data_IF_275683155322
#
_entry.id   IF_275683155322
#
_cell.length_a   1.000
_cell.length_b   1.000
_cell.length_c   1.000
_cell.angle_alpha   90.00
_cell.angle_beta   90.00
_cell.angle_gamma   90.00
#
_symmetry.space_group_name_H-M   'P 1'
#
loop_
_entity.id
_entity.type
_entity.pdbx_description
1 polymer ?
#
# COMPACT_ATOMS: atom_id res chain seq x y z
N UNK A 1 -9.16 -7.16 -0.29
CA UNK A 1 -9.04 -6.76 -1.38
C UNK A 1 -8.19 -6.34 -2.50
N UNK A 2 -6.57 -6.69 -1.33
CA UNK A 2 -5.25 -6.90 -2.47
C UNK A 2 -5.59 -7.89 -3.42
N UNK A 3 -6.24 -9.04 -3.43
CA UNK A 3 -5.83 -9.94 -4.28
C UNK A 3 -7.15 -9.84 -5.73
N UNK A 4 -7.82 -8.83 -5.03
CA UNK A 4 -8.91 -8.28 -5.96
C UNK A 4 -8.43 -7.22 -7.28
N UNK A 5 -7.35 -6.39 -6.48
CA UNK A 5 -6.83 -4.87 -6.96
C UNK A 5 -5.60 -5.69 -7.85
N UNK A 6 -4.87 -6.45 -7.40
CA UNK A 6 -3.43 -7.46 -8.34
C UNK A 6 -4.09 -7.71 -9.28
N UNK A 7 -5.48 -8.55 -9.67
CA UNK A 7 -5.69 -8.92 -10.15
C UNK A 7 -6.27 -8.10 -11.69
N UNK A 8 -7.39 -7.49 -10.91
CA UNK A 8 -7.88 -5.81 -11.49
C UNK A 8 -6.56 -4.64 -12.09
N UNK A 9 -5.40 -4.88 -11.38
CA UNK A 9 -4.56 -4.13 -11.88
C UNK A 9 -3.17 -4.69 -13.14
N UNK A 10 -3.55 -6.65 -12.81
CA UNK A 10 -2.88 -7.09 -14.43
C UNK A 10 -3.73 -6.89 -15.61
N UNK A 11 -5.54 -7.23 -15.23
CA UNK A 11 -6.29 -7.10 -16.47
C UNK A 11 -6.52 -5.47 -17.06
N UNK A 12 -5.85 -5.08 -15.91
CA UNK A 12 -5.98 -3.28 -16.33
C UNK A 12 -4.34 -2.87 -17.20
N UNK A 13 -3.79 -3.50 -16.85
CA UNK A 13 -2.45 -3.37 -17.43
C UNK A 13 -2.63 -1.52 -16.16
N UNK A 14 -2.69 -1.49 -14.97
CA UNK A 14 -2.50 -0.83 -14.10
C UNK A 14 -1.91 -0.55 -13.04
N UNK A 15 -0.45 0.42 -13.23
CA UNK A 15 0.53 0.53 -12.44
C UNK A 15 0.27 0.49 -11.16
N UNK A 16 -0.60 1.91 -11.15
CA UNK A 16 -1.42 2.30 -9.89
C UNK A 16 -2.01 1.39 -9.20
N UNK A 17 -2.50 0.63 -9.70
CA UNK A 17 -3.38 -0.73 -8.99
C UNK A 17 -2.29 -1.87 -8.43
N UNK A 18 -1.49 -2.12 -9.11
CA UNK A 18 -0.46 -3.09 -8.82
C UNK A 18 0.28 -2.54 -7.69
N UNK A 19 0.57 -1.35 -7.49
CA UNK A 19 1.41 -0.50 -6.19
C UNK A 19 0.03 -0.39 -4.68
N UNK A 20 -1.02 -0.55 -5.06
CA UNK A 20 -1.78 0.09 -4.33
C UNK A 20 -2.53 -1.64 -3.62
N UNK A 21 -2.25 -2.65 -4.22
CA UNK A 21 -2.31 -3.78 -4.08
C UNK A 21 -1.54 -4.65 -3.34
N UNK A 22 0.04 -4.11 -3.36
CA UNK A 22 1.44 -4.79 -2.89
C UNK A 22 1.37 -4.15 -1.64
N UNK A 23 0.78 -2.37 -1.04
CA UNK A 23 0.88 -2.13 -0.01
C UNK A 23 -0.16 -2.71 0.72
N UNK A 24 -1.33 -3.31 0.40
CA UNK A 24 -2.45 -3.65 0.94
C UNK A 24 -2.06 -5.43 1.31
N UNK A 25 -0.99 -6.03 0.49
CA UNK A 25 -0.88 -7.22 1.16
C UNK A 25 0.60 -7.61 1.97
N UNK A 26 1.31 -5.70 1.88
CA UNK A 26 2.42 -5.64 3.20
C UNK A 26 1.55 -5.28 4.39
N UNK A 27 0.49 -4.75 4.51
CA UNK A 27 0.14 -4.41 5.65
C UNK A 27 -0.62 -5.83 6.01
N UNK A 28 -1.40 -6.43 5.51
CA UNK A 28 -2.07 -7.43 5.87
C UNK A 28 -1.02 -8.74 6.87
N UNK A 29 0.31 -8.67 6.07
CA UNK A 29 1.10 -9.11 6.12
C UNK A 29 1.50 -8.58 7.75
N UNK A 30 1.61 -7.37 7.83
CA UNK A 30 2.16 -6.95 9.19
C UNK A 30 1.22 -7.38 10.33
N UNK A 31 0.00 -6.92 9.55
CA UNK A 31 -1.03 -7.20 10.80
C UNK A 31 -1.45 -8.44 11.31
N UNK A 32 -1.23 -9.50 10.25
CA UNK A 32 -1.00 -10.93 10.58
C UNK A 32 -0.03 -11.76 11.76
N UNK A 33 1.47 -10.89 11.38
CA UNK A 33 2.04 -10.65 12.38
C UNK A 33 2.22 -10.11 13.84
N UNK A 34 1.35 -9.27 13.66
CA UNK A 34 1.06 -8.36 14.88
C UNK A 34 -0.25 -8.92 15.56
N UNK A 35 -1.08 -10.06 14.97
CA UNK A 35 -1.94 -10.60 15.82
C UNK A 35 -1.01 -12.07 16.16
N UNK A 36 -0.97 -12.69 15.41
CA UNK A 36 0.76 -13.94 15.91
C UNK A 36 1.47 -13.38 17.05
N UNK A 37 2.09 -12.59 16.57
CA UNK A 37 3.05 -11.46 17.58
C UNK A 37 2.31 -11.10 18.98
N UNK A 38 1.22 -11.14 19.02
CA UNK A 38 0.31 -10.23 20.89
C UNK A 38 1.24 -11.40 21.73
N UNK A 39 1.71 -11.13 22.58
CA UNK A 39 2.59 -11.54 23.65
C UNK A 39 3.75 -11.90 23.55
N UNK A 40 4.51 -12.22 22.25
CA UNK A 40 6.14 -12.36 21.99
C UNK A 40 6.84 -11.76 21.41
N UNK A 41 6.62 -10.45 21.74
CA UNK A 41 7.58 -9.00 22.22
C UNK A 41 7.85 -8.97 20.71
N UNK A 42 9.00 -7.51 20.82
CA UNK A 42 9.19 -6.54 19.78
C UNK A 42 10.11 -7.39 18.22
N UNK A 43 10.49 -8.24 18.48
CA UNK A 43 11.69 -8.67 17.36
C UNK A 43 10.85 -9.41 16.46
N UNK A 44 9.45 -9.65 16.29
CA UNK A 44 8.39 -10.47 15.90
C UNK A 44 8.07 -8.84 14.71
N UNK A 45 7.77 -8.18 15.61
CA UNK A 45 7.43 -6.87 14.40
C UNK A 45 8.34 -6.54 13.55
N UNK A 46 9.63 -6.17 14.48
CA UNK A 46 10.45 -6.40 12.94
C UNK A 46 10.52 -6.79 12.06
N UNK A 47 10.72 -8.42 12.31
CA UNK A 47 10.51 -9.14 10.84
C UNK A 47 9.29 -8.68 9.72
N UNK A 48 8.26 -8.66 10.44
CA UNK A 48 7.21 -8.14 9.41
C UNK A 48 7.47 -7.07 8.81
N UNK A 49 8.23 -6.20 9.45
CA UNK A 49 8.16 -4.62 8.78
C UNK A 49 9.43 -4.83 7.89
N UNK A 50 10.13 -5.67 7.99
CA UNK A 50 11.31 -6.14 7.07
C UNK A 50 10.83 -6.85 5.63
N UNK A 51 9.84 -7.66 6.45
CA UNK A 51 9.22 -8.76 4.85
C UNK A 51 8.03 -7.16 3.93
N UNK A 52 7.42 -6.36 5.05
CA UNK A 52 6.86 -5.31 4.12
C UNK A 52 7.65 -4.93 3.14
N UNK A 53 8.63 -4.56 3.75
CA UNK A 53 9.85 -3.33 2.69
C UNK A 53 10.28 -4.71 1.98
N UNK A 54 10.30 -5.61 2.15
CA UNK A 54 10.92 -6.60 0.74
C UNK A 54 9.73 -6.08 -0.33
N UNK A 55 8.90 -6.98 0.24
CA UNK A 55 7.23 -6.77 -0.69
C UNK A 55 7.36 -5.86 -1.44
N UNK A 56 7.19 -4.46 -0.57
CA UNK A 56 7.58 -2.70 -1.44
C UNK A 56 8.24 -3.14 -2.26
N UNK A 57 9.91 -3.50 -1.91
CA UNK A 57 10.82 -3.06 -3.17
C UNK A 57 10.52 -4.19 -3.87
N UNK A 58 10.09 -5.65 -3.99
CA UNK A 58 10.13 -6.34 -5.11
C UNK A 58 8.91 -5.94 -6.00
N UNK A 59 7.66 -5.26 -5.45
CA UNK A 59 7.31 -5.07 -6.37
C UNK A 59 6.72 -3.54 -6.96
N UNK A 60 7.93 -2.45 -6.42
CA UNK A 60 8.66 -1.73 -6.84
C UNK A 60 9.41 -1.94 -8.20
N UNK A 61 10.08 -2.68 -8.02
CA UNK A 61 10.40 -3.31 -9.41
C UNK A 61 10.07 -4.15 -10.54
N UNK A 62 8.81 -4.88 -10.45
CA UNK A 62 7.53 -4.83 -11.04
C UNK A 62 6.59 -3.69 -11.53
N UNK A 63 6.42 -2.82 -10.79
CA UNK A 63 6.15 -1.31 -11.03
C UNK A 63 7.33 -0.98 -12.28
N UNK A 64 8.21 -0.92 -11.99
CA UNK A 64 9.48 -0.54 -13.12
C UNK A 64 9.17 -1.26 -13.80
N UNK A 65 9.23 -2.42 -14.22
CA UNK A 65 8.96 -3.48 -15.08
C UNK A 65 8.12 -3.37 -16.19
N UNK A 66 6.86 -3.11 -15.23
CA UNK A 66 5.88 -3.02 -16.20
C UNK A 66 5.34 -1.72 -16.88
N UNK A 67 5.84 -0.86 -16.16
CA UNK A 67 5.79 0.86 -17.06
C UNK A 67 6.85 0.63 -17.97
N UNK A 68 8.02 -0.05 -17.95
CA UNK A 68 8.85 -0.66 -19.50
C UNK A 68 8.15 -0.88 -20.37
N UNK A 69 7.67 -2.48 -20.31
CA UNK A 69 6.64 -2.82 -21.17
C UNK A 69 5.25 -1.91 -21.58
N UNK A 70 4.96 -0.82 -20.82
CA UNK A 70 3.68 -0.46 -21.12
C UNK A 70 4.38 0.70 -22.38
N UNK A 71 5.23 1.36 -21.69
CA UNK A 71 6.06 2.57 -22.68
C UNK A 71 6.23 1.79 -23.86
N UNK A 72 7.02 0.76 -23.81
CA UNK A 72 7.57 -0.12 -25.34
C UNK A 72 6.72 0.08 -25.97
N UNK A 73 5.47 -1.26 -25.90
CA UNK A 73 3.95 -1.49 -26.19
C UNK A 73 3.46 -0.61 -26.94
N UNK A 74 3.04 0.66 -25.84
CA UNK A 74 1.95 1.67 -25.80
C UNK A 74 0.82 1.15 -25.47
N UNK A 75 0.98 0.34 -24.35
CA UNK A 75 -0.28 0.29 -23.64
C UNK A 75 -1.28 1.07 -22.96
N UNK A 76 -2.52 1.16 -23.06
CA UNK A 76 -3.28 2.59 -22.24
C UNK A 76 -4.19 1.70 -21.14
N UNK A 77 -3.47 2.14 -19.97
CA UNK A 77 -4.39 0.97 -19.10
C UNK A 77 -6.41 1.39 -19.43
N UNK A 78 -6.98 0.55 -19.12
CA UNK A 78 -8.18 0.31 -19.23
C UNK A 78 -9.11 1.17 -17.90
N UNK A 79 -9.02 2.82 -17.97
CA UNK A 79 -10.12 4.48 -17.28
C UNK A 79 -11.12 2.96 -16.65
N UNK A 80 -11.49 2.48 -17.68
CA UNK A 80 -13.18 2.47 -16.78
C UNK A 80 -12.73 1.17 -15.48
N UNK A 81 -11.88 0.25 -15.70
CA UNK A 81 -11.84 -1.04 -14.81
C UNK A 81 -10.76 -0.72 -13.53
N UNK A 82 -10.29 0.40 -13.98
CA UNK A 82 -9.17 1.03 -12.94
C UNK A 82 -9.68 2.23 -12.43
N UNK A 83 -10.58 2.92 -12.79
CA UNK A 83 -11.38 3.80 -11.53
C UNK A 83 -12.62 3.00 -11.07
N UNK A 84 -13.31 2.10 -11.85
CA UNK A 84 -14.54 1.12 -11.14
C UNK A 84 -13.64 0.35 -9.20
N UNK A 85 -12.43 -0.32 -9.73
CA UNK A 85 -11.92 -0.65 -8.81
C UNK A 85 -11.26 0.32 -7.68
N UNK A 86 -10.64 1.22 -7.85
CA UNK A 86 -10.45 2.66 -7.27
C UNK A 86 -11.96 3.07 -6.00
N UNK A 87 -13.15 2.98 -7.05
CA UNK A 87 -13.42 3.36 -6.12
C UNK A 87 -14.03 3.07 -5.02
N UNK A 88 -14.37 1.41 -5.74
CA UNK A 88 -14.54 0.18 -4.72
C UNK A 88 -13.50 0.02 -3.45
N UNK A 89 -12.38 0.52 -3.77
CA UNK A 89 -11.75 0.12 -2.68
C UNK A 89 -11.22 1.42 -1.86
N UNK A 90 -11.31 2.38 -2.14
CA UNK A 90 -11.86 3.83 -1.55
C UNK A 90 -13.49 3.70 -0.73
N UNK A 91 -13.92 2.84 -1.29
CA UNK A 91 -15.30 2.83 -0.47
C UNK A 91 -15.03 2.26 0.93
N UNK A 92 -14.36 0.61 0.84
CA UNK A 92 -13.58 -0.33 1.75
C UNK A 92 -13.15 0.20 2.95
N UNK A 93 -12.02 0.85 1.85
CA UNK A 93 -10.92 1.75 2.89
C UNK A 93 -11.18 3.18 3.79
N UNK A 94 -12.08 3.57 3.46
CA UNK A 94 -12.94 5.00 4.23
C UNK A 94 -14.23 4.26 5.04
N UNK A 95 -14.62 3.24 4.09
CA UNK A 95 -15.59 2.98 5.75
C UNK A 95 -14.97 1.61 7.12
N UNK A 96 -14.20 1.47 6.71
CA UNK A 96 -12.99 0.67 7.74
C UNK A 96 -12.02 1.58 8.70
N UNK A 97 -11.82 2.85 8.08
CA UNK A 97 -11.00 4.18 8.82
C UNK A 97 -11.73 5.15 9.42
N UNK A 98 -13.14 5.12 8.91
CA UNK A 98 -14.64 5.35 10.02
C UNK A 98 -14.97 4.28 11.22
N UNK A 99 -14.74 3.13 10.74
CA UNK A 99 -14.76 2.36 12.39
C UNK A 99 -13.71 2.33 13.24
N UNK A 100 -12.56 2.45 12.44
CA UNK A 100 -11.39 2.60 13.54
C UNK A 100 -11.39 3.97 13.97
N UNK A 101 -11.27 5.17 13.56
CA UNK A 101 -11.37 6.25 13.64
C UNK A 101 -11.79 6.67 15.38
N UNK A 102 -12.94 5.60 15.95
CA UNK A 102 -13.62 5.82 17.04
C UNK A 102 -12.40 5.52 18.00
N UNK A 103 -11.37 4.29 17.67
CA UNK A 103 -11.02 2.79 18.40
C UNK A 103 -8.99 3.91 18.55
N UNK A 104 -9.02 5.24 17.49
CA UNK A 104 -7.27 4.92 17.25
C UNK A 104 -6.73 5.50 18.74
N UNK A 105 -7.28 5.98 20.21
CA UNK A 105 -6.36 5.87 20.78
C UNK A 105 -5.97 4.98 21.41
N UNK A 106 -7.05 3.98 21.71
CA UNK A 106 -6.91 2.59 22.92
C UNK A 106 -5.57 1.58 22.85
N UNK A 107 -5.06 1.78 21.70
CA UNK A 107 -3.75 0.53 21.38
C UNK A 107 -2.39 1.02 20.49
N UNK A 108 -1.40 0.83 20.45
CA UNK A 108 -0.36 1.30 19.59
C UNK A 108 -0.86 0.13 18.31
N UNK A 109 -1.20 -0.89 18.47
CA UNK A 109 -1.85 -1.48 17.13
C UNK A 109 -2.94 -0.89 16.55
N UNK A 110 -4.01 -0.21 17.08
CA UNK A 110 -5.06 0.29 16.65
C UNK A 110 -4.67 1.62 15.95
N UNK A 111 -3.64 2.29 16.58
CA UNK A 111 -2.89 3.87 16.00
C UNK A 111 -2.28 3.46 14.42
N UNK A 112 -1.42 1.89 14.26
CA UNK A 112 -0.83 1.68 13.16
C UNK A 112 -1.63 0.61 12.31
N UNK A 113 -3.21 0.56 12.84
CA UNK A 113 -4.54 0.55 12.09
C UNK A 113 -4.79 0.85 11.12
N UNK A 114 -5.45 2.40 11.90
CA UNK A 114 -5.70 3.83 11.52
C UNK A 114 -4.67 4.63 10.75
N UNK A 115 -3.91 4.48 10.74
CA UNK A 115 -2.62 5.33 9.90
C UNK A 115 -2.18 4.90 8.92
N UNK A 116 -2.16 3.33 8.35
CA UNK A 116 -2.45 2.38 7.46
C UNK A 116 -3.76 2.55 6.74
N UNK A 117 -4.96 2.42 7.27
CA UNK A 117 -6.16 2.66 6.46
C UNK A 117 -5.63 3.82 5.79
N UNK A 118 -6.01 5.30 6.67
CA UNK A 118 -5.39 6.49 6.16
C UNK A 118 -4.52 6.72 5.05
N UNK A 119 -3.79 6.04 5.20
CA UNK A 119 -2.69 5.65 3.73
C UNK A 119 -3.14 5.01 2.57
N UNK A 120 -3.89 3.76 2.94
CA UNK A 120 -4.96 3.36 1.64
C UNK A 120 -5.86 4.15 0.89
N UNK A 121 -6.57 4.95 2.11
CA UNK A 121 -7.64 6.02 1.61
C UNK A 121 -6.38 7.31 0.35
N UNK A 122 -5.27 7.20 0.48
CA UNK A 122 -4.57 8.30 -0.19
C UNK A 122 -4.46 7.72 -1.09
N UNK A 123 -3.90 6.30 -1.49
CA UNK A 123 -3.25 5.65 -2.56
C UNK A 123 -4.30 5.72 -3.40
N UNK A 124 -5.91 5.24 -2.87
CA UNK A 124 -6.53 4.98 -3.57
C UNK A 124 -7.78 6.21 -4.73
N UNK A 125 -7.40 7.28 -3.70
CA UNK A 125 -7.67 8.46 -4.07
C UNK A 125 -6.28 9.01 -5.70
N UNK A 126 -5.04 8.54 -5.01
CA UNK A 126 -4.24 8.94 -6.30
C UNK A 126 -4.62 7.73 -7.65
N UNK A 127 -4.89 6.77 -7.19
CA UNK A 127 -5.48 5.73 -8.43
C UNK A 127 -6.49 6.27 -8.99
N UNK A 128 -7.83 6.83 -8.65
CA UNK A 128 -8.95 7.42 -9.23
C UNK A 128 -8.32 9.08 -9.91
N UNK A 129 -7.93 9.29 -9.00
CA UNK A 129 -6.82 10.18 -10.20
C UNK A 129 -5.88 10.15 -11.28
N UNK A 130 -5.34 8.75 -11.52
CA UNK A 130 -4.92 8.25 -12.59
C UNK A 130 -5.71 7.94 -13.71
N UNK A 131 -6.78 7.16 -13.09
CA UNK A 131 -7.29 6.71 -14.03
C UNK A 131 -8.16 7.88 -14.24
N UNK A 132 -8.74 9.09 -13.75
CA UNK A 132 -9.19 10.21 -14.59
C UNK A 132 -8.18 10.80 -15.71
N UNK A 133 -7.13 10.76 -15.35
CA UNK A 133 -5.80 11.64 -15.83
C UNK A 133 -6.02 10.24 -17.40
N UNK A 134 -5.64 9.42 -17.08
CA UNK A 134 -6.09 8.38 -18.24
C UNK A 134 -7.26 8.70 -19.40
N UNK A 135 -7.97 8.78 -18.46
CA UNK A 135 -9.60 8.74 -19.41
C UNK A 135 -9.28 10.08 -20.36
N UNK A 136 -8.80 10.99 -19.77
CA UNK A 136 -8.65 12.18 -20.55
C UNK A 136 -7.71 12.60 -21.69
N UNK A 137 -6.35 12.49 -21.41
CA UNK A 137 -5.33 12.11 -22.07
C UNK A 137 -5.05 10.95 -22.93
N UNK A 138 -5.91 9.74 -22.80
CA UNK A 138 -5.43 8.57 -23.25
C UNK A 138 -4.15 8.06 -23.39
N UNK A 139 -3.68 8.33 -22.24
CA UNK A 139 -2.07 8.15 -22.32
C UNK A 139 -2.00 7.30 -21.04
N UNK A 140 -1.00 6.63 -21.05
CA UNK A 140 -0.63 5.95 -20.24
C UNK A 140 0.59 6.15 -19.11
N UNK A 141 1.06 7.89 -19.11
CA UNK A 141 1.54 8.79 -18.30
C UNK A 141 1.56 8.98 -16.96
N UNK A 142 -0.25 9.17 -16.71
CA UNK A 142 -0.91 9.78 -15.50
C UNK A 142 -0.61 8.13 -14.62
N UNK A 143 -1.25 7.02 -15.34
CA UNK A 143 -1.07 5.54 -14.07
C UNK A 143 0.25 5.27 -14.07
N UNK A 144 1.22 5.94 -14.83
CA UNK A 144 3.02 5.31 -14.42
C UNK A 144 3.21 6.66 -13.36
N UNK A 145 3.14 8.10 -13.51
CA UNK A 145 3.58 8.97 -12.70
C UNK A 145 2.86 8.67 -11.15
N UNK A 146 1.47 8.41 -11.18
CA UNK A 146 0.45 8.25 -9.72
C UNK A 146 1.10 6.62 -9.06
N UNK A 147 1.22 5.59 -9.67
CA UNK A 147 2.22 4.32 -9.33
C UNK A 147 3.48 4.45 -8.64
N UNK A 148 4.45 4.93 -9.73
CA UNK A 148 5.88 5.49 -9.01
C UNK A 148 5.53 6.17 -7.45
N UNK A 149 4.64 6.85 -7.61
CA UNK A 149 4.37 8.10 -6.51
C UNK A 149 3.90 6.98 -5.47
N UNK A 150 2.92 6.58 -5.49
CA UNK A 150 2.55 5.65 -4.60
C UNK A 150 3.31 4.43 -3.77
N UNK A 151 4.33 3.57 -4.86
CA UNK A 151 5.61 3.06 -4.62
C UNK A 151 6.30 3.35 -3.45
N UNK A 152 6.77 4.87 -4.01
CA UNK A 152 7.53 5.71 -3.52
C UNK A 152 7.32 6.24 -2.09
N UNK A 153 5.95 6.42 -1.61
CA UNK A 153 5.67 7.08 -0.59
C UNK A 153 5.46 5.90 0.42
N UNK A 154 5.05 4.64 -0.09
CA UNK A 154 4.88 3.65 1.15
C UNK A 154 6.20 2.91 1.50
N UNK A 155 7.10 3.12 0.51
CA UNK A 155 8.54 2.30 0.42
C UNK A 155 9.26 3.26 1.91
N UNK A 156 8.86 4.50 1.80
CA UNK A 156 9.28 5.56 2.99
C UNK A 156 8.54 5.34 3.86
N UNK A 157 7.40 5.24 3.84
CA UNK A 157 6.49 4.81 5.06
C UNK A 157 6.83 3.84 5.88
N UNK A 158 7.34 2.63 5.24
CA UNK A 158 7.82 1.18 5.65
C UNK A 158 9.08 1.42 6.47
N UNK A 159 10.15 2.25 5.70
CA UNK A 159 11.63 2.42 6.30
C UNK A 159 11.19 3.34 7.69
N UNK A 160 10.62 4.35 8.05
CA UNK A 160 9.84 4.52 9.19
C UNK A 160 9.70 4.22 10.45
N UNK A 161 8.56 3.26 9.68
CA UNK A 161 8.06 2.46 10.84
C UNK A 161 8.58 1.49 11.35
N UNK A 162 9.51 0.54 10.39
CA UNK A 162 10.35 -0.09 10.51
C UNK A 162 12.02 0.39 11.20
N UNK A 163 12.01 1.49 11.27
CA UNK A 163 13.03 2.89 11.97
C UNK A 163 12.65 3.43 13.58
N UNK A 164 11.35 3.20 13.35
CA UNK A 164 11.00 3.50 14.99
C UNK A 164 10.56 2.52 15.67
N UNK A 165 10.01 1.13 15.21
CA UNK A 165 10.19 -0.33 16.09
C UNK A 165 11.25 -0.65 16.33
N UNK A 166 12.29 -0.64 16.05
CA UNK A 166 13.81 -0.52 15.71
C UNK A 166 14.61 0.00 16.83
N UNK A 167 13.94 1.38 17.40
CA UNK A 167 14.33 2.10 18.38
C UNK A 167 13.43 1.70 19.48
N UNK A 168 12.37 1.07 19.49
CA UNK A 168 11.37 1.13 20.96
C UNK A 168 11.94 -0.44 20.97
N UNK A 169 12.60 -1.13 20.50
CA UNK A 169 13.17 -2.21 20.93
C UNK A 169 14.76 -2.00 21.58
N UNK A 170 15.69 -1.02 21.13
CA UNK A 170 16.90 -0.42 21.50
C UNK A 170 16.53 0.03 22.81
N UNK A 171 15.47 0.78 22.76
CA UNK A 171 15.09 1.47 24.65
C UNK A 171 14.68 0.19 25.58
N UNK A 172 13.81 -0.31 24.80
CA UNK A 172 13.17 -1.57 25.99
C UNK A 172 14.29 -2.75 26.48
N UNK A 173 15.37 -3.01 25.59
CA UNK A 173 16.99 -3.21 25.77
C UNK A 173 17.80 -2.76 26.85
N UNK A 174 17.78 -1.27 26.48
CA UNK A 174 18.54 -0.18 27.22
C UNK A 174 17.96 0.03 28.79
N UNK A 175 16.68 -0.39 29.35
CA UNK A 175 15.65 -0.12 30.06
C UNK A 175 16.10 -1.63 31.14
N UNK A 176 16.49 -2.21 30.80
CA UNK A 176 16.54 -3.76 31.64
C UNK A 176 18.02 -3.99 31.93
#
# INVERSE_FOLDING_TARGET
MFVAEGVAGLLAHSTALLADSADMLGDAIVYGFSLYAVGRGARWQGRAALLKGGIMAFFGLGVLGEAGVKLAEGLVPTAPLMGGMGLLALAVNTCVLGFLWRHRGDDVNMRSAWLCSRNDVIANLGVLLAAWGVALTGTSWPDVIVGLSIATLFSLSAVQVIGAAARQLRQAAAGS
#
